data_IF_881783229490
#
_entry.id   IF_881783229490
#
_cell.length_a   1.000
_cell.length_b   1.000
_cell.length_c   1.000
_cell.angle_alpha   90.00
_cell.angle_beta   90.00
_cell.angle_gamma   90.00
#
_symmetry.space_group_name_H-M   'P 1'
#
loop_
_entity.id
_entity.type
_entity.pdbx_description
1 polymer ?
#
# COMPACT_ATOMS: atom_id res chain seq x y z
N UNK A 1 -1.09 13.87 23.17
CA UNK A 1 -1.85 14.87 22.37
C UNK A 1 -2.23 14.27 20.57
N UNK A 2 -3.54 14.44 20.56
CA UNK A 2 -3.56 14.10 19.01
C UNK A 2 -2.89 15.00 18.24
N UNK A 3 -1.95 14.71 17.70
CA UNK A 3 -1.17 15.55 16.62
C UNK A 3 -2.22 16.24 15.29
N UNK A 4 -2.53 17.62 15.23
CA UNK A 4 -3.19 17.91 14.03
C UNK A 4 -2.52 17.89 12.95
N UNK A 5 -2.98 16.56 12.05
CA UNK A 5 -2.31 16.85 10.55
C UNK A 5 -2.57 17.81 9.71
N UNK A 6 -1.63 18.63 9.15
CA UNK A 6 -1.61 19.63 8.44
C UNK A 6 -2.87 20.01 7.26
N UNK A 7 -3.75 20.80 7.91
CA UNK A 7 -5.02 21.52 6.88
C UNK A 7 -4.29 21.57 5.50
N UNK A 8 -5.54 20.52 5.02
CA UNK A 8 -5.62 20.75 2.86
C UNK A 8 -6.92 22.09 2.41
N UNK A 9 -5.84 22.68 2.06
CA UNK A 9 -6.85 23.74 0.99
C UNK A 9 -7.42 22.59 0.24
N UNK A 10 -8.95 22.60 -0.11
CA UNK A 10 -9.80 21.95 -1.05
C UNK A 10 -9.84 22.09 -2.59
N UNK A 11 -9.05 23.49 -2.35
CA UNK A 11 -9.04 24.18 -4.22
C UNK A 11 -7.47 23.45 -4.78
N UNK A 12 -6.63 22.95 -4.20
CA UNK A 12 -5.96 22.25 -4.40
C UNK A 12 -5.27 20.70 -3.92
N UNK A 13 -5.31 19.51 -4.83
CA UNK A 13 -4.82 18.30 -4.62
C UNK A 13 -3.77 18.17 -4.01
N UNK A 14 -3.53 17.34 -2.70
CA UNK A 14 -2.38 16.69 -1.85
C UNK A 14 -1.54 15.95 -2.48
N UNK A 15 -0.30 16.31 -2.41
CA UNK A 15 0.17 15.36 -3.65
C UNK A 15 0.69 13.76 -2.06
N UNK A 16 0.39 12.92 -3.02
CA UNK A 16 0.36 10.97 -2.46
C UNK A 16 0.93 10.50 -2.62
N UNK A 17 2.07 9.92 -2.07
CA UNK A 17 2.66 8.76 -2.58
C UNK A 17 2.18 7.23 -1.90
N UNK A 18 1.69 6.34 -3.02
CA UNK A 18 1.44 5.20 -2.42
C UNK A 18 2.15 4.09 -2.65
N UNK A 19 3.49 3.49 -1.85
CA UNK A 19 4.25 2.80 -2.06
C UNK A 19 4.33 1.21 -1.70
N UNK A 20 4.13 0.46 -2.85
CA UNK A 20 4.26 -0.80 -2.26
C UNK A 20 5.43 -1.83 -2.25
N UNK A 21 5.58 -3.46 -2.22
CA UNK A 21 6.70 -4.11 -2.28
C UNK A 21 7.93 -3.91 -3.21
N UNK A 22 7.41 -3.59 -3.99
CA UNK A 22 8.36 -3.78 -5.50
C UNK A 22 9.67 -3.23 -5.34
N UNK A 23 10.14 -1.86 -4.60
CA UNK A 23 11.15 -1.82 -3.72
C UNK A 23 11.76 -2.55 -3.27
N UNK A 24 11.34 -3.35 -2.22
CA UNK A 24 12.31 -4.28 -1.38
C UNK A 24 12.23 -5.61 -2.59
N UNK A 25 11.11 -6.23 -3.24
CA UNK A 25 11.53 -6.67 -4.48
C UNK A 25 12.73 -6.39 -5.43
N UNK A 26 13.28 -5.21 -5.96
CA UNK A 26 13.98 -4.95 -6.31
C UNK A 26 15.81 -5.54 -5.72
N UNK A 27 15.55 -5.89 -4.01
CA UNK A 27 16.67 -5.95 -3.16
C UNK A 27 16.56 -7.60 -2.26
N UNK A 28 15.78 -8.28 -3.66
CA UNK A 28 15.25 -9.52 -3.07
C UNK A 28 14.53 -10.08 -1.82
N UNK A 29 13.82 -9.04 -1.83
CA UNK A 29 12.52 -9.31 -0.70
C UNK A 29 11.78 -9.98 -0.44
N UNK A 30 11.28 -10.28 0.39
CA UNK A 30 10.02 -10.97 -0.09
C UNK A 30 8.66 -10.74 -0.58
N UNK A 31 8.42 -11.92 -1.71
CA UNK A 31 7.24 -11.28 -2.35
C UNK A 31 6.12 -11.99 -1.27
N UNK A 32 5.35 -11.63 -2.11
CA UNK A 32 3.53 -12.49 -1.29
C UNK A 32 3.95 -13.80 -1.43
N UNK A 33 3.71 -14.54 -2.40
CA UNK A 33 4.37 -16.24 -2.27
C UNK A 33 5.36 -16.62 -1.54
N UNK A 34 6.58 -16.05 -1.20
CA UNK A 34 7.00 -16.59 0.00
C UNK A 34 6.52 -16.08 1.52
N UNK A 35 5.85 -14.90 1.46
CA UNK A 35 5.09 -14.85 2.81
C UNK A 35 4.25 -15.70 3.04
N UNK A 36 3.03 -16.62 2.06
CA UNK A 36 2.20 -17.37 1.88
C UNK A 36 3.00 -18.48 2.16
N UNK A 37 3.98 -19.03 1.57
CA UNK A 37 4.91 -20.04 2.39
C UNK A 37 5.37 -19.95 3.35
N UNK A 38 5.80 -19.26 4.17
CA UNK A 38 6.63 -18.98 5.37
C UNK A 38 5.73 -18.93 5.91
N UNK A 39 4.44 -18.93 6.61
CA UNK A 39 2.87 -18.96 6.93
C UNK A 39 2.93 -20.36 6.87
N UNK A 40 2.81 -21.22 6.16
CA UNK A 40 2.83 -22.24 5.70
C UNK A 40 2.26 -23.45 7.30
N UNK A 41 1.39 -24.10 7.20
CA UNK A 41 0.78 -24.98 8.74
C UNK A 41 1.59 -26.26 8.26
N UNK A 42 1.30 -27.00 7.19
CA UNK A 42 2.49 -28.42 6.62
C UNK A 42 2.99 -27.76 5.22
N UNK A 43 3.85 -28.95 4.75
CA UNK A 43 4.38 -28.94 3.03
C UNK A 43 3.25 -29.26 2.46
N UNK A 44 3.15 -28.65 1.44
CA UNK A 44 2.46 -29.00 0.25
C UNK A 44 2.86 -29.60 -0.96
N UNK A 45 2.42 -31.20 -1.36
CA UNK A 45 2.67 -31.64 -2.74
C UNK A 45 3.02 -30.50 -3.95
N UNK A 46 3.80 -30.63 -5.15
CA UNK A 46 4.09 -30.22 -5.88
C UNK A 46 2.71 -29.55 -7.26
N UNK A 47 1.69 -30.99 -6.80
CA UNK A 47 0.63 -30.50 -7.42
C UNK A 47 -0.15 -29.66 -6.65
N UNK A 48 -0.37 -29.53 -5.16
CA UNK A 48 -1.31 -28.73 -5.04
C UNK A 48 -0.64 -27.43 -4.69
N UNK A 49 0.41 -27.09 -4.63
CA UNK A 49 0.85 -26.00 -5.16
C UNK A 49 0.82 -25.60 -6.30
N UNK A 50 0.85 -26.10 -7.49
CA UNK A 50 0.12 -25.52 -8.31
C UNK A 50 -1.54 -25.24 -9.27
N UNK A 51 -1.93 -26.11 -8.00
CA UNK A 51 -3.63 -26.10 -7.87
C UNK A 51 -3.78 -24.28 -6.64
N UNK A 52 -3.29 -24.40 -5.68
CA UNK A 52 -3.36 -23.36 -5.31
C UNK A 52 -2.85 -22.30 -5.49
N UNK A 53 -1.52 -22.02 -6.69
CA UNK A 53 -1.40 -20.55 -7.02
C UNK A 53 -2.18 -20.29 -8.49
N UNK A 54 -2.94 -21.48 -8.59
CA UNK A 54 -4.49 -21.15 -9.69
C UNK A 54 -5.23 -19.98 -8.68
N UNK A 55 -5.28 -19.83 -7.85
CA UNK A 55 -6.35 -19.00 -6.72
C UNK A 55 -6.24 -17.87 -6.39
N UNK A 56 -7.20 -16.93 -6.34
CA UNK A 56 -7.06 -15.71 -5.72
C UNK A 56 -6.00 -15.76 -4.55
N UNK A 57 -4.71 -14.61 -4.27
CA UNK A 57 -4.28 -14.54 -2.71
C UNK A 57 -4.96 -14.80 -2.06
N UNK A 58 -5.86 -14.17 -1.25
CA UNK A 58 -6.90 -14.09 -0.24
C UNK A 58 -7.36 -15.45 0.26
N UNK A 59 -7.04 -16.49 -1.05
CA UNK A 59 -7.61 -17.91 -0.57
C UNK A 59 -6.12 -18.99 -0.98
N UNK A 60 -5.28 -18.30 -0.95
CA UNK A 60 -3.48 -19.52 -1.31
C UNK A 60 -4.02 -19.01 0.40
N UNK A 61 -3.77 -18.29 1.10
CA UNK A 61 -3.42 -17.53 2.46
C UNK A 61 -4.23 -18.56 3.07
N UNK A 62 -6.09 -18.54 3.19
CA UNK A 62 -6.53 -19.47 3.92
C UNK A 62 -5.94 -20.94 4.05
N UNK A 63 -5.77 -21.62 2.90
CA UNK A 63 -5.45 -22.81 2.65
C UNK A 63 -3.73 -22.69 3.00
N UNK A 64 -2.73 -22.08 2.99
CA UNK A 64 -1.53 -22.32 3.60
C UNK A 64 -1.38 -22.17 5.22
N UNK A 65 -2.60 -21.57 5.69
CA UNK A 65 -2.50 -21.23 6.97
C UNK A 65 -3.49 -22.35 7.80
N UNK A 66 -4.40 -22.76 7.23
CA UNK A 66 -5.31 -23.97 7.60
C UNK A 66 -6.41 -22.68 7.99
N UNK A 67 -6.68 -21.61 7.96
CA UNK A 67 -7.73 -20.52 8.59
C UNK A 67 -7.36 -20.24 9.77
N UNK A 68 -6.06 -20.43 9.92
CA UNK A 68 -5.11 -19.77 11.48
C UNK A 68 -4.60 -18.58 10.69
N UNK A 69 -4.82 -17.49 10.25
CA UNK A 69 -4.56 -16.58 9.84
C UNK A 69 -3.81 -15.80 10.64
N UNK A 70 -4.55 -14.98 11.72
CA UNK A 70 -3.70 -13.99 13.01
C UNK A 70 -2.99 -14.57 13.72
N UNK A 71 -2.95 -16.18 13.79
CA UNK A 71 -1.80 -17.13 14.74
C UNK A 71 -0.89 -16.91 14.22
N UNK A 72 -0.77 -17.43 12.60
CA UNK A 72 0.25 -17.70 11.82
C UNK A 72 0.98 -16.37 11.74
N UNK A 73 0.32 -15.54 11.13
CA UNK A 73 1.41 -13.94 11.57
C UNK A 73 1.58 -13.78 12.48
N UNK A 74 1.21 -13.56 13.83
CA UNK A 74 1.50 -13.55 15.42
C UNK A 74 3.07 -14.23 15.57
N UNK A 75 2.73 -15.42 15.12
CA UNK A 75 4.30 -16.15 15.04
C UNK A 75 5.38 -16.19 14.61
N UNK A 76 4.94 -15.63 13.18
CA UNK A 76 6.07 -15.18 12.18
C UNK A 76 6.34 -13.37 11.65
N UNK A 77 5.93 -12.66 12.56
CA UNK A 77 5.72 -11.21 11.90
C UNK A 77 7.43 -11.03 12.34
N UNK A 78 7.98 -11.32 13.28
CA UNK A 78 9.40 -10.98 13.18
C UNK A 78 10.69 -11.14 12.20
N UNK A 79 9.77 -12.59 11.45
CA UNK A 79 10.62 -12.64 10.89
C UNK A 79 10.65 -11.72 9.55
N UNK A 80 9.86 -11.18 9.02
CA UNK A 80 9.64 -10.03 7.92
C UNK A 80 10.64 -8.62 8.42
N UNK A 81 11.27 -8.53 10.03
CA UNK A 81 11.86 -7.36 10.23
C UNK A 81 13.15 -7.45 10.02
N UNK A 82 13.84 -6.73 8.58
CA UNK A 82 14.82 -6.96 8.36
C UNK A 82 15.45 -5.46 8.05
N UNK A 83 16.38 -5.53 8.55
CA UNK A 83 17.20 -4.14 8.45
C UNK A 83 17.65 -3.89 6.68
N UNK A 84 17.67 -2.53 6.70
CA UNK A 84 18.08 -1.97 5.16
C UNK A 84 19.26 -2.35 4.63
N UNK A 85 19.34 -2.69 3.13
CA UNK A 85 21.03 -2.36 2.81
C UNK A 85 21.17 -1.19 2.19
N UNK A 86 22.34 -0.75 2.43
CA UNK A 86 22.84 0.60 2.64
C UNK A 86 22.31 1.08 0.84
N UNK A 87 21.84 0.53 0.04
CA UNK A 87 21.51 0.35 -1.92
C UNK A 87 20.15 0.45 -1.73
N UNK A 88 19.37 -0.16 -0.71
CA UNK A 88 17.49 -0.26 -0.41
C UNK A 88 17.49 0.81 0.30
N UNK A 89 17.88 1.08 1.21
CA UNK A 89 17.83 2.55 2.14
C UNK A 89 18.17 4.01 0.91
N UNK A 90 18.89 3.67 -0.05
CA UNK A 90 19.51 4.92 -1.14
C UNK A 90 17.99 4.85 -2.32
N UNK A 91 17.18 3.92 -2.10
CA UNK A 91 16.24 3.57 -3.54
C UNK A 91 15.04 4.43 -2.69
N UNK A 92 14.47 3.91 -1.24
CA UNK A 92 13.40 4.33 -1.07
C UNK A 92 13.75 6.05 -0.70
N UNK A 93 14.66 6.26 -0.10
CA UNK A 93 15.23 7.36 -0.37
C UNK A 93 14.94 9.00 -1.34
N UNK A 94 15.30 8.06 -2.78
CA UNK A 94 14.62 8.54 -3.57
C UNK A 94 13.02 9.18 -4.05
N UNK A 95 12.60 8.41 -2.76
CA UNK A 95 10.97 8.81 -2.97
C UNK A 95 10.40 9.81 -2.04
N UNK A 96 10.84 9.09 -0.90
CA UNK A 96 11.05 9.90 0.80
C UNK A 96 10.83 11.48 0.41
N UNK A 97 12.27 11.59 -0.30
CA UNK A 97 13.06 13.23 -0.19
C UNK A 97 12.28 14.12 -1.27
N UNK A 98 10.90 12.91 -1.96
CA UNK A 98 9.68 14.18 -2.43
C UNK A 98 9.05 15.34 -1.66
N UNK A 99 8.48 15.89 -2.02
CA UNK A 99 7.49 16.99 -0.97
C UNK A 99 5.67 16.21 -1.33
N UNK A 100 5.80 15.49 -0.63
CA UNK A 100 4.52 14.69 -0.34
C UNK A 100 3.47 15.06 0.99
N UNK A 101 2.05 15.02 0.72
CA UNK A 101 1.54 15.57 1.88
C UNK A 101 0.74 14.31 2.71
N UNK A 102 1.10 13.25 2.22
CA UNK A 102 1.37 11.82 2.84
C UNK A 102 1.88 10.86 1.89
N UNK A 103 2.65 9.64 2.79
CA UNK A 103 2.78 8.85 2.35
C UNK A 103 2.16 7.47 2.54
N UNK A 104 1.28 6.81 1.96
CA UNK A 104 0.92 5.22 1.85
C UNK A 104 1.36 4.09 1.48
N UNK A 105 1.36 2.81 2.39
CA UNK A 105 1.73 1.85 1.97
C UNK A 105 1.11 0.80 2.53
N UNK A 106 0.91 -0.43 1.59
CA UNK A 106 0.46 -1.78 2.03
C UNK A 106 1.48 -2.49 2.11
N UNK A 107 2.43 -2.37 2.76
CA UNK A 107 3.77 -3.05 3.12
C UNK A 107 3.41 -3.31 4.80
N UNK A 108 4.04 -4.39 5.25
CA UNK A 108 3.78 -4.92 7.02
C UNK A 108 4.60 -4.25 7.27
N UNK A 109 6.06 -3.97 6.76
CA UNK A 109 7.44 -3.63 7.69
C UNK A 109 7.67 -1.99 7.47
N UNK A 110 9.06 -1.64 7.89
CA UNK A 110 9.25 -0.19 8.16
C UNK A 110 9.83 -0.02 6.85
N UNK A 111 10.42 -0.41 6.20
CA UNK A 111 11.37 -0.28 5.41
C UNK A 111 11.67 1.74 4.74
N UNK A 112 10.01 2.29 4.70
CA UNK A 112 10.04 3.86 4.62
C UNK A 112 10.26 4.30 5.48
N UNK A 113 10.22 3.80 6.84
CA UNK A 113 10.51 4.69 8.18
C UNK A 113 11.91 5.09 7.96
N UNK A 114 12.16 3.40 7.94
CA UNK A 114 14.00 3.41 8.29
C UNK A 114 15.12 4.22 7.13
N UNK A 115 14.02 4.38 6.40
CA UNK A 115 14.67 4.87 5.42
C UNK A 115 14.66 6.49 5.46
N UNK A 116 13.46 6.99 5.80
CA UNK A 116 13.62 8.40 6.78
C UNK A 116 14.23 8.83 7.92
N UNK A 117 14.22 8.08 8.08
CA UNK A 117 14.71 7.87 9.79
C UNK A 117 15.57 6.62 10.53
N UNK A 118 17.22 6.68 10.05
CA UNK A 118 17.40 5.17 10.55
C UNK A 118 17.54 5.00 12.26
N UNK A 119 17.03 6.08 13.33
CA UNK A 119 16.68 6.03 14.41
C UNK A 119 15.52 5.16 14.66
N UNK A 120 14.68 5.20 13.48
CA UNK A 120 13.08 4.22 13.14
C UNK A 120 12.81 3.29 14.69
N UNK A 121 12.49 2.97 15.19
CA UNK A 121 12.14 1.58 16.31
C UNK A 121 10.89 1.73 16.61
N UNK A 122 9.85 0.62 16.33
CA UNK A 122 8.58 0.15 16.56
C UNK A 122 8.88 -1.14 16.66
N UNK A 123 9.85 -2.21 17.46
CA UNK A 123 9.72 -3.55 17.57
C UNK A 123 8.73 -3.90 18.53
N UNK A 124 8.26 -3.19 19.81
CA UNK A 124 7.49 -3.90 20.46
C UNK A 124 5.98 -3.05 20.98
N UNK A 125 4.45 -3.69 21.19
CA UNK A 125 3.59 -2.83 21.70
C UNK A 125 3.23 -2.04 22.42
N UNK A 126 5.04 -2.09 23.28
CA UNK A 126 5.19 -1.30 24.56
C UNK A 126 5.87 0.08 24.13
N UNK A 127 6.49 0.51 23.03
CA UNK A 127 6.83 1.77 22.31
C UNK A 127 6.84 1.70 21.32
N UNK A 128 6.15 3.05 21.14
CA UNK A 128 5.57 3.40 19.93
C UNK A 128 5.81 4.62 19.40
N UNK A 129 6.99 5.46 19.44
CA UNK A 129 7.32 6.99 19.72
C UNK A 129 6.58 7.50 18.52
N UNK A 130 6.84 6.72 17.40
CA UNK A 130 6.76 7.21 16.04
C UNK A 130 4.84 7.11 15.57
N UNK A 131 4.71 6.38 16.26
CA UNK A 131 3.27 6.10 16.13
C UNK A 131 1.75 7.47 16.74
N UNK A 132 1.12 7.80 15.80
CA UNK A 132 -0.12 8.90 16.05
C UNK A 132 -1.04 8.31 15.79
N UNK A 133 -2.36 9.13 16.25
CA UNK A 133 -3.83 8.53 15.79
C UNK A 133 -4.61 10.12 15.68
N UNK A 134 -5.43 10.15 14.32
CA UNK A 134 -6.11 11.65 14.52
C UNK A 134 -7.45 11.43 15.43
N UNK A 135 -7.47 9.88 15.83
CA UNK A 135 -8.92 10.26 17.04
C UNK A 135 -8.27 9.72 18.39
N UNK A 136 -9.05 10.00 19.18
CA UNK A 136 -8.87 9.22 20.82
C UNK A 136 -10.00 8.23 20.90
N UNK A 137 -11.29 8.48 20.27
CA UNK A 137 -12.58 7.51 21.06
C UNK A 137 -12.40 6.69 19.50
N UNK A 138 -12.21 6.16 18.73
CA UNK A 138 -12.48 5.46 17.88
C UNK A 138 -12.13 4.09 18.55
N UNK A 139 -12.52 2.81 17.65
CA UNK A 139 -12.78 2.11 18.07
C UNK A 139 -10.99 1.10 17.96
N UNK A 140 -10.25 0.21 18.39
CA UNK A 140 -8.92 -0.09 18.27
C UNK A 140 -8.67 -0.75 16.89
N UNK A 141 -10.27 -1.33 16.74
CA UNK A 141 -10.28 -1.85 15.10
C UNK A 141 -10.06 -0.74 14.53
N UNK A 142 -11.40 0.21 14.32
CA UNK A 142 -11.09 1.44 13.50
C UNK A 142 -10.02 2.35 13.34
N UNK A 143 -9.85 2.43 14.51
CA UNK A 143 -8.07 3.12 14.80
C UNK A 143 -7.05 2.87 13.87
N UNK A 144 -6.96 1.50 13.79
CA UNK A 144 -5.63 0.86 13.45
C UNK A 144 -5.91 0.98 11.69
N UNK A 145 -7.04 0.86 11.31
CA UNK A 145 -7.38 0.36 10.02
C UNK A 145 -7.12 1.65 9.28
N UNK A 146 -8.17 2.88 9.66
CA UNK A 146 -8.09 4.06 9.57
C UNK A 146 -7.63 5.63 10.17
N UNK A 147 -7.17 5.22 10.73
CA UNK A 147 -6.22 6.73 11.60
C UNK A 147 -5.12 6.71 12.47
N UNK A 148 -4.68 5.81 11.98
CA UNK A 148 -3.32 5.46 12.22
C UNK A 148 -2.17 5.74 11.46
N UNK A 149 -1.34 6.36 11.77
CA UNK A 149 -0.14 6.85 11.27
C UNK A 149 0.91 6.64 11.74
N UNK A 150 2.49 6.99 10.72
CA UNK A 150 4.06 6.68 11.64
C UNK A 150 4.47 8.61 11.36
N UNK A 151 5.26 8.91 11.96
CA UNK A 151 5.21 10.59 11.98
C UNK A 151 6.74 10.79 12.46
N UNK A 152 7.38 10.89 11.99
CA UNK A 152 9.10 11.68 12.10
C UNK A 152 9.08 13.06 11.85
N UNK A 153 10.05 13.45 12.55
CA UNK A 153 10.32 14.73 12.44
C UNK A 153 10.46 15.37 11.15
N UNK A 154 9.68 16.68 10.34
CA UNK A 154 9.89 17.14 9.25
C UNK A 154 9.27 16.40 7.54
N UNK A 155 8.96 14.78 8.31
CA UNK A 155 8.70 13.95 7.40
C UNK A 155 6.98 13.47 7.09
N UNK A 156 6.63 13.48 5.67
CA UNK A 156 5.02 13.55 5.64
C UNK A 156 4.84 12.20 6.79
N UNK A 157 3.29 12.29 7.20
CA UNK A 157 3.15 11.29 7.57
C UNK A 157 2.94 9.93 6.66
N UNK A 158 3.20 8.77 7.22
CA UNK A 158 3.25 7.67 6.36
C UNK A 158 2.17 5.92 7.06
N UNK A 159 1.30 6.29 6.29
CA UNK A 159 -0.12 4.82 6.74
C UNK A 159 -0.03 3.92 6.20
N UNK A 160 0.07 2.67 7.09
CA UNK A 160 0.42 1.41 6.79
C UNK A 160 -1.22 0.73 6.63
N UNK A 161 -1.88 1.12 5.26
CA UNK A 161 -3.48 0.90 4.76
C UNK A 161 -3.72 -0.35 5.02
N UNK A 162 -2.97 -1.55 4.85
CA UNK A 162 -3.25 -2.94 5.06
C UNK A 162 -2.77 -3.19 6.29
N UNK A 163 -2.17 -2.28 7.53
CA UNK A 163 -1.58 -2.61 8.66
C UNK A 163 -0.59 -2.60 9.01
N UNK A 164 -0.09 -3.18 9.98
CA UNK A 164 1.65 -3.39 9.95
C UNK A 164 2.32 -4.60 11.21
N UNK A 165 3.02 -5.04 11.00
CA UNK A 165 4.18 -5.83 11.77
C UNK A 165 3.87 -5.94 13.27
N UNK A 166 3.86 -4.53 13.62
CA UNK A 166 3.74 -4.09 15.56
C UNK A 166 2.06 -5.18 16.10
N UNK A 167 1.35 -4.57 14.76
CA UNK A 167 -0.18 -5.30 15.36
C UNK A 167 -0.81 -6.11 14.29
N UNK A 168 -0.21 -7.16 14.35
CA UNK A 168 -0.17 -8.42 13.02
C UNK A 168 -1.67 -8.83 13.21
N UNK A 169 -2.71 -8.57 14.19
CA UNK A 169 -4.07 -8.68 13.94
C UNK A 169 -4.74 -7.64 12.92
N UNK A 170 -4.21 -6.51 12.65
CA UNK A 170 -4.74 -5.23 11.76
C UNK A 170 -4.10 -5.85 10.42
N UNK A 171 -3.20 -6.87 9.89
CA UNK A 171 -2.97 -6.80 8.84
C UNK A 171 -4.28 -7.55 7.66
N UNK A 172 -4.34 -7.35 6.58
CA UNK A 172 -5.50 -7.79 5.61
C UNK A 172 -4.77 -8.62 4.71
N UNK A 173 -5.42 -9.66 5.31
CA UNK A 173 -4.61 -11.59 4.81
C UNK A 173 -5.48 -12.19 4.96
N UNK A 174 -6.45 -12.67 3.73
CA UNK A 174 -7.88 -13.51 3.63
C UNK A 174 -8.80 -12.63 2.89
N UNK A 175 -10.01 -13.15 2.32
CA UNK A 175 -11.09 -12.70 2.38
C UNK A 175 -11.63 -12.16 3.15
N UNK A 176 -11.95 -12.65 4.34
CA UNK A 176 -12.56 -11.98 5.29
C UNK A 176 -11.83 -10.35 6.01
N UNK A 177 -10.88 -10.27 5.80
CA UNK A 177 -10.45 -8.84 6.16
C UNK A 177 -10.30 -8.42 5.25
N UNK A 178 -10.38 -8.12 3.64
CA UNK A 178 -10.70 -7.88 3.07
C UNK A 178 -12.22 -7.26 2.77
N UNK A 179 -12.77 -7.92 3.08
CA UNK A 179 -14.36 -8.00 3.46
C UNK A 179 -14.74 -6.85 4.57
N UNK A 180 -14.17 -7.01 5.82
CA UNK A 180 -13.94 -5.78 6.75
C UNK A 180 -13.16 -4.42 6.32
N UNK A 181 -12.53 -4.54 5.21
CA UNK A 181 -11.88 -3.31 5.00
C UNK A 181 -12.88 -2.49 3.89
N UNK A 182 -13.38 -3.42 3.30
CA UNK A 182 -13.98 -2.72 2.18
C UNK A 182 -15.50 -1.76 3.51
N UNK A 183 -15.76 -2.67 4.19
CA UNK A 183 -17.24 -2.31 5.00
C UNK A 183 -16.52 -1.07 6.12
N UNK A 184 -15.54 -0.71 6.22
CA UNK A 184 -14.65 -0.25 7.06
C UNK A 184 -14.73 0.99 5.96
N UNK A 185 -14.32 1.37 4.93
CA UNK A 185 -14.34 2.17 3.87
C UNK A 185 -15.45 2.54 3.64
N UNK A 186 -16.72 1.96 3.28
CA UNK A 186 -17.64 1.83 2.90
C UNK A 186 -18.70 3.30 3.95
N UNK A 187 -18.11 2.48 5.21
CA UNK A 187 -19.00 2.95 6.26
C UNK A 187 -17.99 4.58 6.96
N UNK A 188 -16.63 4.89 6.17
CA UNK A 188 -16.09 6.05 6.02
C UNK A 188 -16.67 6.95 5.38
N UNK A 189 -16.72 6.42 3.81
CA UNK A 189 -16.71 6.91 2.77
C UNK A 189 -18.32 8.03 2.40
N UNK A 190 -18.96 7.33 3.75
CA UNK A 190 -20.24 8.28 3.40
C UNK A 190 -20.19 9.64 4.84
N UNK A 191 -19.79 9.39 5.41
CA UNK A 191 -18.83 10.60 6.28
C UNK A 191 -18.06 11.59 5.90
N UNK A 192 -17.27 10.84 5.29
CA UNK A 192 -16.11 11.98 4.16
C UNK A 192 -16.84 12.64 3.41
N UNK A 193 -18.06 12.10 2.50
CA UNK A 193 -18.78 12.79 1.45
C UNK A 193 -19.15 14.19 2.20
N UNK A 194 -20.26 13.76 2.97
CA UNK A 194 -20.65 14.76 3.75
C UNK A 194 -20.11 15.96 4.54
N UNK A 195 -18.76 15.73 5.35
CA UNK A 195 -18.00 16.66 5.77
C UNK A 195 -17.47 17.88 4.47
N UNK A 196 -16.89 16.91 3.19
CA UNK A 196 -16.42 17.65 2.17
C UNK A 196 -17.64 18.34 1.62
N UNK A 197 -18.09 18.19 1.32
CA UNK A 197 -19.24 18.86 0.30
C UNK A 197 -20.01 20.03 1.62
N UNK A 198 -19.97 20.05 3.05
CA UNK A 198 -20.13 20.89 3.98
C UNK A 198 -19.35 21.78 3.97
N UNK A 199 -17.62 21.52 3.65
CA UNK A 199 -16.35 22.39 3.92
C UNK A 199 -16.30 23.68 2.54
N UNK A 200 -17.15 22.64 1.87
CA UNK A 200 -16.99 23.41 0.17
C UNK A 200 -17.42 24.56 0.31
N UNK A 201 -19.22 24.47 0.58
CA UNK A 201 -19.90 24.88 0.71
C UNK A 201 -19.59 26.44 1.50
N UNK A 202 -18.91 26.17 2.27
CA UNK A 202 -18.45 27.12 3.68
C UNK A 202 -17.50 27.85 2.95
N UNK A 203 -16.53 27.25 2.01
CA UNK A 203 -15.40 27.56 1.22
C UNK A 203 -14.17 27.61 2.30
N UNK A 204 -14.49 26.65 3.52
CA UNK A 204 -13.00 26.59 4.58
C UNK A 204 -11.97 24.71 4.16
N UNK A 205 -10.76 25.44 4.48
CA UNK A 205 -10.43 24.20 4.84
C UNK A 205 -10.55 22.97 5.39
N UNK A 206 -10.45 21.62 4.56
CA UNK A 206 -9.95 20.24 5.55
C UNK A 206 -9.08 19.74 6.36
N UNK A 207 -8.86 19.68 7.26
CA UNK A 207 -7.80 18.76 8.02
C UNK A 207 -8.44 17.46 7.98
N UNK A 208 -7.37 16.77 7.21
CA UNK A 208 -7.92 14.95 7.55
C UNK A 208 -7.50 14.15 8.47
N UNK A 209 -8.35 13.37 8.26
CA UNK A 209 -8.69 12.32 9.68
C UNK A 209 -8.03 11.04 9.45
N UNK A 210 -8.34 10.39 8.20
CA UNK A 210 -8.03 9.26 7.80
C UNK A 210 -7.10 9.43 6.70
N UNK A 211 -6.05 8.43 6.01
CA UNK A 211 -5.66 8.20 4.43
C UNK A 211 -6.24 7.90 3.60
N UNK A 212 -7.72 7.38 3.88
CA UNK A 212 -9.16 7.72 2.97
C UNK A 212 -8.91 8.98 2.28
N UNK A 213 -8.99 10.32 3.06
CA UNK A 213 -9.09 11.50 3.06
C UNK A 213 -7.84 11.91 1.79
N UNK A 214 -6.96 11.59 1.89
CA UNK A 214 -5.86 11.94 1.34
C UNK A 214 -5.44 10.93 -0.29
N UNK A 215 -5.87 9.61 -0.03
CA UNK A 215 -6.16 9.03 -1.27
C UNK A 215 -7.65 9.37 -2.16
N UNK A 216 -8.50 9.86 -1.15
CA UNK A 216 -9.41 10.58 -2.29
C UNK A 216 -9.55 12.15 -2.63
N UNK A 217 -9.02 12.80 -2.02
CA UNK A 217 -8.40 13.92 -2.58
C UNK A 217 -7.56 14.77 -3.35
N UNK A 218 -7.11 13.63 -3.24
CA UNK A 218 -5.03 13.87 -3.85
C UNK A 218 -5.12 13.49 -5.12
N UNK A 219 -3.49 13.88 -5.45
CA UNK A 219 -3.09 13.42 -6.79
C UNK A 219 -2.10 11.87 -6.21
N UNK A 220 -2.58 10.48 -6.59
CA UNK A 220 -2.04 9.48 -6.02
C UNK A 220 -1.27 8.89 -7.05
N UNK A 221 0.13 9.08 -6.33
CA UNK A 221 1.44 8.30 -7.35
C UNK A 221 1.67 7.04 -6.51
N UNK A 222 1.26 5.68 -7.30
CA UNK A 222 1.72 4.51 -6.93
C UNK A 222 2.82 4.11 -7.45
N UNK A 223 3.65 3.38 -7.09
CA UNK A 223 5.28 3.26 -7.31
C UNK A 223 5.21 1.55 -6.32
N UNK A 224 5.90 0.65 -7.05
CA UNK A 224 5.99 -0.84 -6.80
C UNK A 224 4.65 -1.58 -5.87
N UNK A 225 3.67 -0.68 -6.45
CA UNK A 225 2.71 -1.38 -5.72
C UNK A 225 1.90 -2.40 -7.08
N UNK A 226 1.94 -4.09 -6.88
CA UNK A 226 1.13 -5.01 -8.32
C UNK A 226 0.02 -4.09 -8.91
N UNK A 227 -0.96 -3.69 -7.58
CA UNK A 227 -2.69 -3.54 -7.89
C UNK A 227 -3.09 -5.23 -8.60
N UNK A 228 -2.92 -6.03 -7.66
CA UNK A 228 -3.34 -7.29 -7.67
C UNK A 228 -4.74 -7.15 -7.94
N UNK A 229 -5.79 -8.20 -8.43
CA UNK A 229 -7.00 -7.86 -8.50
C UNK A 229 -8.17 -8.40 -7.33
N UNK A 230 -6.98 -8.98 -6.39
CA UNK A 230 -6.83 -9.42 -5.35
C UNK A 230 -7.08 -8.00 -3.93
N UNK A 231 -6.82 -6.84 -4.36
CA UNK A 231 -6.45 -5.48 -3.86
C UNK A 231 -8.01 -5.19 -3.90
N UNK A 232 -8.45 -5.74 -3.32
CA UNK A 232 -10.39 -5.35 -3.52
C UNK A 232 -10.59 -4.06 -3.13
N UNK A 233 -10.41 -3.89 -1.91
CA UNK A 233 -10.55 -2.32 -1.20
C UNK A 233 -9.76 -1.74 -1.73
N UNK A 234 -8.88 -1.74 -2.49
CA UNK A 234 -8.03 -0.59 -3.21
C UNK A 234 -8.78 -0.41 -4.73
N UNK A 235 -9.44 -1.57 -5.57
CA UNK A 235 -9.79 -1.27 -6.44
C UNK A 235 -11.68 -0.46 -6.30
N UNK A 236 -12.05 -0.88 -5.06
CA UNK A 236 -13.36 -0.16 -4.53
C UNK A 236 -13.09 1.09 -4.35
N UNK A 237 -11.75 1.55 -3.74
CA UNK A 237 -11.66 2.41 -3.22
C UNK A 237 -11.44 4.06 -4.91
N UNK A 238 -10.38 3.01 -5.44
CA UNK A 238 -10.68 3.83 -6.94
C UNK A 238 -11.77 4.38 -7.65
N UNK A 239 -12.88 3.11 -7.31
CA UNK A 239 -13.93 3.57 -8.14
C UNK A 239 -14.42 4.21 -7.12
N UNK A 240 -14.69 5.04 -5.95
CA UNK A 240 -15.16 6.02 -5.08
C UNK A 240 -14.56 6.79 -5.44
N UNK A 241 -12.82 7.49 -5.48
CA UNK A 241 -12.20 8.17 -6.15
C UNK A 241 -13.08 9.21 -7.08
N UNK A 242 -13.41 8.19 -8.40
CA UNK A 242 -14.01 8.47 -9.54
C UNK A 242 -15.35 9.09 -9.09
N UNK A 243 -16.12 8.58 -8.13
CA UNK A 243 -17.92 9.06 -8.06
C UNK A 243 -17.52 10.70 -7.60
N UNK A 244 -16.90 10.19 -6.22
CA UNK A 244 -16.86 11.70 -5.02
C UNK A 244 -15.66 12.30 -4.97
N UNK A 245 -14.57 11.38 -5.92
CA UNK A 245 -13.08 11.89 -5.32
C UNK A 245 -12.66 13.11 -5.74
N UNK A 246 -11.55 13.53 -5.60
CA UNK A 246 -10.94 14.82 -6.71
C UNK A 246 -9.03 14.39 -6.82
N UNK A 247 -8.56 15.21 -8.03
CA UNK A 247 -7.04 14.36 -8.44
C UNK A 247 -6.92 13.36 -9.41
N UNK A 248 -6.17 13.32 -9.67
CA UNK A 248 -5.70 11.71 -10.82
C UNK A 248 -4.86 10.71 -9.47
N UNK A 249 -4.94 9.40 -10.24
CA UNK A 249 -4.25 8.41 -9.93
C UNK A 249 -3.05 7.96 -11.21
N UNK A 250 -1.74 7.78 -10.73
CA UNK A 250 -0.55 7.21 -12.09
C UNK A 250 -0.25 6.13 -11.27
N UNK A 251 -0.71 5.23 -12.01
CA UNK A 251 0.10 3.57 -11.97
C UNK A 251 1.51 3.06 -12.57
N UNK A 252 2.69 3.80 -11.59
CA UNK A 252 4.24 2.99 -12.77
C UNK A 252 4.53 1.82 -12.48
N UNK A 253 4.38 0.84 -13.55
CA UNK A 253 4.45 -0.71 -13.77
C UNK A 253 5.64 -0.76 -14.19
N UNK A 254 6.52 -1.19 -14.00
CA UNK A 254 7.22 -2.18 -14.06
C UNK A 254 7.08 -4.00 -14.56
N UNK A 255 6.93 -4.00 -15.97
CA UNK A 255 6.52 -5.01 -16.81
C UNK A 255 8.30 -6.21 -17.29
N UNK A 256 7.97 -7.42 -16.68
CA UNK A 256 8.85 -8.08 -17.04
C UNK A 256 8.74 -9.47 -18.70
N UNK A 257 8.02 -8.54 -19.01
CA UNK A 257 7.56 -9.58 -20.26
C UNK A 257 8.28 -9.78 -21.40
N UNK A 258 9.49 -9.30 -21.55
CA UNK A 258 10.44 -9.53 -22.29
C UNK A 258 11.68 -10.64 -21.73
N UNK A 259 11.61 -10.65 -20.30
CA UNK A 259 11.87 -11.91 -19.81
C UNK A 259 11.26 -12.96 -19.10
N UNK A 260 10.11 -13.40 -19.72
CA UNK A 260 9.46 -14.30 -19.80
C UNK A 260 9.32 -15.02 -20.49
N UNK A 261 9.21 -16.18 -20.70
CA UNK A 261 9.59 -17.22 -21.70
C UNK A 261 8.41 -17.40 -22.21
N UNK A 262 8.59 -17.89 -23.96
CA UNK A 262 7.39 -17.79 -24.97
C UNK A 262 6.21 -17.66 -24.97
N UNK A 263 5.82 -19.22 -23.85
CA UNK A 263 4.83 -19.33 -23.38
C UNK A 263 4.01 -18.77 -21.99
N UNK A 264 4.71 -18.18 -21.46
CA UNK A 264 4.71 -17.56 -20.16
C UNK A 264 4.18 -16.41 -20.37
N UNK A 265 5.02 -15.74 -22.15
CA UNK A 265 4.65 -13.96 -21.87
C UNK A 265 3.49 -13.89 -22.40
N UNK A 266 2.58 -15.01 -23.17
CA UNK A 266 1.41 -14.91 -24.03
C UNK A 266 0.59 -14.53 -22.87
N UNK A 267 0.60 -15.26 -21.93
CA UNK A 267 -0.35 -15.10 -20.15
C UNK A 267 -0.12 -13.61 -19.50
N UNK A 268 1.10 -13.72 -19.67
CA UNK A 268 1.78 -12.74 -18.58
C UNK A 268 1.28 -10.69 -19.83
N UNK A 269 0.91 -10.97 -20.61
CA UNK A 269 0.34 -10.05 -21.31
C UNK A 269 -0.73 -9.65 -21.34
N UNK A 270 -1.46 -10.97 -21.62
CA UNK A 270 -3.08 -10.65 -21.57
C UNK A 270 -3.36 -9.94 -19.83
N UNK A 271 -2.70 -10.51 -18.72
CA UNK A 271 -2.78 -9.86 -17.68
C UNK A 271 -2.45 -8.56 -18.09
N UNK A 272 -1.67 -8.18 -18.54
CA UNK A 272 -1.16 -6.64 -18.70
C UNK A 272 -1.84 -6.07 -19.37
N UNK A 273 -2.34 -6.33 -20.58
CA UNK A 273 -3.82 -5.50 -21.37
C UNK A 273 -4.94 -5.89 -20.25
N UNK A 274 -5.69 -6.84 -19.80
CA UNK A 274 -6.52 -7.15 -18.48
C UNK A 274 -6.65 -5.48 -17.70
N UNK A 275 -5.37 -5.50 -17.06
CA UNK A 275 -4.68 -4.08 -16.08
C UNK A 275 -5.01 -2.96 -16.50
N UNK A 276 -4.42 -2.88 -18.20
CA UNK A 276 -4.92 -1.35 -18.62
C UNK A 276 -5.89 -0.92 -18.97
N UNK A 277 -7.02 -1.91 -19.32
CA UNK A 277 -8.01 -1.70 -19.71
C UNK A 277 -9.18 -1.27 -18.31
N UNK A 278 -8.52 -2.20 -17.25
CA UNK A 278 -9.51 -1.79 -16.18
C UNK A 278 -8.88 -0.29 -15.45
N UNK A 279 -7.77 0.03 -15.45
CA UNK A 279 -7.31 1.21 -15.21
C UNK A 279 -8.08 2.27 -16.42
N UNK A 280 -8.01 2.11 -17.33
CA UNK A 280 -8.48 3.13 -18.50
C UNK A 280 -10.12 3.17 -18.14
N UNK A 281 -10.89 2.41 -17.96
CA UNK A 281 -12.20 2.11 -17.31
C UNK A 281 -12.18 3.06 -15.88
N UNK A 282 -11.17 3.09 -14.99
CA UNK A 282 -11.50 3.67 -14.00
C UNK A 282 -10.67 4.94 -13.53
N UNK A 283 -10.31 5.27 -15.21
CA UNK A 283 -9.78 6.83 -15.08
C UNK A 283 -8.57 7.11 -14.25
N UNK A 284 -7.35 5.48 -14.09
CA UNK A 284 -6.12 5.84 -13.92
C UNK A 284 -5.36 5.94 -14.91
N UNK A 285 -4.51 6.64 -14.57
CA UNK A 285 -2.96 6.88 -16.27
C UNK A 285 -1.98 5.54 -15.57
N UNK A 286 -2.50 4.63 -16.44
CA UNK A 286 -1.07 3.49 -16.41
C UNK A 286 -0.16 3.59 -17.22
N UNK A 287 0.76 3.96 -16.55
CA UNK A 287 2.24 4.01 -16.92
C UNK A 287 3.64 2.69 -16.94
N UNK A 288 3.19 1.84 -18.24
CA UNK A 288 3.75 0.43 -18.11
C UNK A 288 5.04 1.04 -18.06
N UNK A 289 6.41 0.20 -18.18
CA UNK A 289 7.37 0.10 -18.82
C UNK A 289 7.98 -0.96 -18.93
N UNK A 290 8.55 -1.53 -19.96
CA UNK A 290 8.88 -3.28 -20.15
C UNK A 290 10.62 -2.91 -19.94
N UNK A 291 10.62 -4.01 -19.39
CA UNK A 291 12.16 -3.66 -18.68
C UNK A 291 13.47 -5.03 -19.57
N UNK A 292 14.15 -4.34 -19.99
CA UNK A 292 15.36 -5.27 -20.92
C UNK A 292 15.98 -5.91 -19.97
N UNK A 293 16.17 -6.11 -18.64
CA UNK A 293 16.92 -6.78 -17.78
C UNK A 293 16.12 -6.54 -16.75
N UNK A 294 16.95 -7.37 -15.48
CA UNK A 294 15.92 -7.95 -14.10
C UNK A 294 16.33 -6.66 -13.36
N UNK A 295 16.84 -5.47 -13.86
CA UNK A 295 17.07 -4.22 -13.03
C UNK A 295 16.20 -3.45 -12.50
N UNK A 296 15.32 -3.91 -11.73
CA UNK A 296 14.11 -2.98 -10.82
C UNK A 296 14.83 -1.89 -10.29
N UNK A 297 15.63 -1.45 -9.84
CA UNK A 297 16.72 -0.75 -8.86
C UNK A 297 16.77 0.59 -9.67
N UNK A 298 17.25 -0.02 -10.87
CA UNK A 298 17.08 1.15 -11.95
C UNK A 298 16.24 2.04 -12.39
N UNK A 299 14.72 0.76 -12.46
CA UNK A 299 13.64 1.07 -13.17
C UNK A 299 12.93 2.33 -11.94
N UNK A 300 13.19 1.70 -10.85
CA UNK A 300 12.36 2.89 -9.63
C UNK A 300 13.55 3.80 -9.50
N UNK A 301 14.41 4.38 -9.63
CA UNK A 301 15.46 6.00 -10.05
C UNK A 301 14.64 6.45 -10.74
N UNK A 302 14.79 6.08 -11.92
CA UNK A 302 14.59 6.51 -12.83
C UNK A 302 13.10 7.10 -12.74
N UNK A 303 12.08 6.27 -12.45
CA UNK A 303 10.40 6.52 -11.96
C UNK A 303 10.87 7.89 -10.99
N UNK A 304 11.10 7.60 -9.53
CA UNK A 304 11.24 8.72 -8.89
C UNK A 304 11.52 10.34 -9.35
N UNK A 305 12.95 10.38 -10.13
CA UNK A 305 13.39 11.22 -11.31
C UNK A 305 12.17 11.85 -11.49
N UNK A 306 11.63 10.80 -12.63
CA UNK A 306 10.55 11.34 -13.74
C UNK A 306 9.09 12.37 -13.05
N UNK A 307 8.60 11.99 -11.25
CA UNK A 307 7.55 11.93 -10.63
C UNK A 307 8.32 13.23 -10.12
N UNK A 308 9.89 13.82 -9.83
CA UNK A 308 9.93 14.66 -9.06
C UNK A 308 10.13 16.03 -10.51
N UNK A 309 9.87 15.67 -11.76
CA UNK A 309 10.28 16.53 -12.85
C UNK A 309 8.38 17.13 -12.78
N UNK A 310 7.74 16.47 -12.18
CA UNK A 310 6.23 16.42 -12.39
C UNK A 310 5.67 17.17 -11.08
N UNK A 311 6.45 17.16 -10.01
CA UNK A 311 5.77 17.75 -8.52
C UNK A 311 6.13 19.30 -8.63
#
# INVERSE_FOLDING_TARGET
>A
MPQTLTELDLNTSPRILLLGNGLNRAYEGFSWSDMIAGLGYREFSLRERRAIASLPYPLQTVIATGDRIDTRLMENAQKYDTDLLPAQQALFQCFTDLPWDAVLTTNYTFEIEKAVDPSFNCRTKAYLPFQRRTVDDASEEDTYALYQYYKMEDAAPIWHIHGDLTQPDSMILGHYYYGNAISRLHNYSRVFTEEIARREKAGSSFVPRSWVDYFLLGDVYIVGLGMDYSESDLWWLVNCKKIFGRGSIRLYYATDEKLKRPVERISYMRKCLAKQLLCEAYAVEYIPESLESSDYADYYRRTAETISQDL
#
